data_IF_606601692661
#
_entry.id   IF_606601692661
#
_cell.length_a   1.000
_cell.length_b   1.000
_cell.length_c   1.000
_cell.angle_alpha   90.00
_cell.angle_beta   90.00
_cell.angle_gamma   90.00
#
_symmetry.space_group_name_H-M   'P 1'
#
loop_
_entity.id
_entity.type
_entity.pdbx_description
1 polymer ?
#
# COMPACT_ATOMS: atom_id res chain seq x y z
N UNK A 1 9.49 23.22 12.61
CA UNK A 1 9.39 22.15 13.20
C UNK A 1 8.69 20.88 12.47
N UNK A 2 8.69 19.78 12.19
CA UNK A 2 8.70 18.75 11.34
C UNK A 2 6.80 18.76 11.83
N UNK A 3 5.81 18.27 11.39
CA UNK A 3 4.71 17.56 12.00
C UNK A 3 5.04 16.06 12.41
N UNK A 4 4.21 15.86 13.57
CA UNK A 4 4.42 14.72 14.47
C UNK A 4 2.77 13.85 13.16
N UNK A 5 3.56 12.75 12.87
CA UNK A 5 2.48 11.33 12.35
C UNK A 5 2.34 10.40 13.29
N UNK A 6 0.94 9.82 13.43
CA UNK A 6 0.52 8.83 14.21
C UNK A 6 0.34 7.12 12.97
N UNK A 7 1.45 6.05 13.24
CA UNK A 7 1.30 5.28 12.20
C UNK A 7 1.55 4.14 13.06
N UNK A 8 -0.04 3.72 12.92
CA UNK A 8 -0.39 1.80 13.39
C UNK A 8 0.80 1.02 12.51
N UNK A 9 0.92 -0.02 14.00
CA UNK A 9 2.32 -0.69 13.54
C UNK A 9 1.69 -2.34 13.78
N UNK A 10 0.78 -2.76 14.65
CA UNK A 10 0.63 -4.02 14.82
C UNK A 10 -0.73 -3.48 16.18
N UNK A 11 -1.80 -4.43 15.86
CA UNK A 11 -2.93 -5.08 16.50
C UNK A 11 -2.99 -6.45 17.23
N UNK A 12 -3.06 -6.73 18.06
CA UNK A 12 -3.11 -8.14 19.09
C UNK A 12 -4.09 -7.64 20.25
N UNK A 13 -4.07 -8.98 20.91
CA UNK A 13 -5.01 -8.90 22.57
C UNK A 13 -3.76 -8.60 23.59
N UNK A 14 -2.53 -8.77 22.94
CA UNK A 14 -1.59 -8.89 23.71
C UNK A 14 -0.43 -7.99 23.20
N UNK A 15 0.64 -6.94 23.75
CA UNK A 15 1.70 -6.57 23.14
C UNK A 15 2.68 -6.39 23.88
N UNK A 16 3.71 -7.12 23.25
CA UNK A 16 4.95 -6.68 23.98
C UNK A 16 6.22 -5.60 23.79
N UNK A 17 7.13 -5.00 24.67
CA UNK A 17 7.49 -3.87 23.67
C UNK A 17 8.63 -3.76 24.91
N UNK A 18 9.80 -2.62 24.67
CA UNK A 18 10.89 -2.12 25.65
C UNK A 18 10.64 -0.80 24.91
N UNK A 19 10.87 -0.08 26.36
CA UNK A 19 10.96 1.19 26.47
C UNK A 19 12.63 1.60 26.82
N UNK A 20 13.40 2.64 25.74
CA UNK A 20 14.78 2.56 26.27
C UNK A 20 15.13 3.35 27.34
N UNK A 21 14.08 4.66 27.41
CA UNK A 21 14.36 5.73 28.36
C UNK A 21 14.60 5.01 29.98
N UNK A 22 14.53 3.89 30.50
CA UNK A 22 14.60 3.50 31.78
C UNK A 22 15.28 2.08 31.85
N UNK A 23 15.42 1.37 31.22
CA UNK A 23 16.49 0.14 31.15
C UNK A 23 15.22 -1.23 31.37
N UNK A 24 14.37 -0.88 31.78
CA UNK A 24 13.03 -2.01 32.74
C UNK A 24 12.97 -2.89 31.96
N UNK A 25 13.65 -3.47 30.62
CA UNK A 25 13.04 -4.93 30.17
C UNK A 25 11.99 -4.71 29.08
N UNK A 26 11.68 -6.03 29.10
CA UNK A 26 10.38 -6.36 28.35
C UNK A 26 9.37 -6.06 28.77
N UNK A 27 8.17 -5.29 28.39
CA UNK A 27 7.04 -5.08 29.24
C UNK A 27 6.45 -5.94 28.35
N UNK A 28 4.68 -6.13 29.32
CA UNK A 28 3.63 -6.09 27.94
C UNK A 28 2.31 -5.71 28.56
N UNK A 29 1.67 -5.60 27.50
CA UNK A 29 0.13 -4.67 27.49
C UNK A 29 -0.89 -5.60 27.13
N UNK A 30 -1.87 -6.05 28.10
CA UNK A 30 -2.91 -6.96 27.37
C UNK A 30 -4.36 -6.23 27.52
N UNK A 31 -5.29 -6.74 26.59
CA UNK A 31 -6.61 -6.36 26.53
C UNK A 31 -7.48 -6.94 27.51
N UNK A 32 -7.97 -5.96 28.50
CA UNK A 32 -9.07 -6.46 29.58
C UNK A 32 -10.27 -5.74 29.39
N UNK A 33 -11.82 -6.49 29.55
CA UNK A 33 -12.77 -5.55 29.83
C UNK A 33 -12.40 -3.82 28.83
N UNK A 34 -12.00 -4.28 27.81
CA UNK A 34 -12.26 -3.23 26.64
C UNK A 34 -10.87 -2.15 27.19
N UNK A 35 -11.14 -2.25 28.11
CA UNK A 35 -9.11 -1.75 28.60
C UNK A 35 -7.60 -2.21 28.17
N UNK A 36 -6.59 -1.37 28.30
CA UNK A 36 -5.83 -1.82 28.43
C UNK A 36 -4.88 -1.97 29.98
N UNK A 37 -4.75 -3.32 30.20
CA UNK A 37 -3.89 -3.83 31.66
C UNK A 37 -2.59 -3.78 31.75
N UNK A 38 -1.98 -2.75 32.19
CA UNK A 38 -0.32 -2.64 31.96
C UNK A 38 0.17 -2.65 33.51
N UNK A 39 1.11 -3.84 34.37
CA UNK A 39 1.65 -2.79 35.58
C UNK A 39 0.06 -2.73 36.60
N UNK A 40 -0.31 -3.91 36.79
CA UNK A 40 -1.35 -3.96 37.22
C UNK A 40 -2.87 -3.24 37.70
N UNK A 41 -2.81 -2.20 36.67
CA UNK A 41 -3.88 -1.53 35.99
C UNK A 41 -4.67 -1.31 35.08
N UNK A 42 -5.63 -0.78 35.01
CA UNK A 42 -6.37 -0.23 33.39
C UNK A 42 -6.51 1.13 33.18
N UNK A 43 -6.27 1.01 31.88
CA UNK A 43 -6.17 2.22 31.46
C UNK A 43 -6.90 2.47 29.79
N UNK A 44 -7.28 3.66 29.51
CA UNK A 44 -8.35 3.90 27.94
C UNK A 44 -6.86 3.91 27.56
N UNK A 45 -5.58 4.44 27.48
CA UNK A 45 -4.43 4.72 26.34
C UNK A 45 -3.21 4.68 27.42
N UNK A 46 -1.96 4.41 26.98
CA UNK A 46 -0.53 4.56 27.07
C UNK A 46 0.08 5.27 26.51
N UNK A 47 0.56 6.23 26.55
CA UNK A 47 1.99 6.90 25.87
C UNK A 47 3.16 6.53 26.36
N UNK A 48 4.06 6.26 25.97
CA UNK A 48 5.63 6.55 26.31
C UNK A 48 6.35 7.87 25.29
N UNK A 49 6.79 8.56 26.01
CA UNK A 49 8.17 9.70 25.48
C UNK A 49 8.52 9.04 24.92
N UNK A 50 9.04 10.01 23.68
CA UNK A 50 10.99 9.81 23.03
C UNK A 50 11.81 9.65 23.99
N UNK A 51 12.94 9.47 23.78
CA UNK A 51 13.96 9.74 24.70
C UNK A 51 14.49 11.44 23.92
N UNK A 52 14.31 12.56 24.47
CA UNK A 52 15.25 13.72 23.81
C UNK A 52 14.99 13.59 22.07
N UNK A 53 14.44 15.28 21.65
CA UNK A 53 14.14 15.56 20.38
C UNK A 53 15.49 16.50 19.90
N UNK A 54 17.06 16.24 20.35
CA UNK A 54 17.89 16.33 20.45
C UNK A 54 18.85 16.27 19.78
N UNK A 55 18.97 15.06 19.00
CA UNK A 55 20.02 14.60 17.98
C UNK A 55 19.45 14.99 16.39
N UNK A 56 19.80 15.32 15.19
CA UNK A 56 20.36 15.23 14.27
C UNK A 56 19.44 14.00 13.39
N UNK A 57 19.63 12.99 14.08
CA UNK A 57 19.32 11.79 13.64
C UNK A 57 18.77 11.05 14.77
N UNK A 58 17.82 10.03 14.33
CA UNK A 58 16.47 9.77 15.05
C UNK A 58 17.15 8.10 15.68
N UNK A 59 17.12 8.14 16.81
CA UNK A 59 17.45 7.05 17.48
C UNK A 59 16.75 6.08 18.50
N UNK A 60 16.85 4.86 18.26
CA UNK A 60 15.82 4.23 18.54
C UNK A 60 15.15 4.55 20.24
N UNK A 61 14.14 4.64 20.48
CA UNK A 61 13.19 5.11 21.44
C UNK A 61 12.70 3.93 22.57
N UNK A 62 12.17 3.01 21.34
CA UNK A 62 11.40 1.75 22.13
C UNK A 62 11.43 0.79 20.85
N UNK A 63 10.89 -0.76 21.09
CA UNK A 63 11.24 -1.78 20.74
C UNK A 63 9.76 -2.27 20.99
N UNK A 64 8.86 -3.08 19.35
CA UNK A 64 7.74 -3.89 19.47
C UNK A 64 8.57 -5.03 19.17
N UNK A 65 8.22 -6.29 19.71
CA UNK A 65 8.17 -7.20 20.27
C UNK A 65 7.51 -8.31 18.32
N UNK A 66 7.82 -9.38 17.72
CA UNK A 66 6.87 -10.14 16.79
C UNK A 66 6.31 -9.47 16.17
N UNK A 67 6.77 -8.05 15.65
CA UNK A 67 5.92 -7.30 14.63
C UNK A 67 5.45 -8.03 13.44
N UNK A 68 4.48 -8.52 12.45
CA UNK A 68 4.16 -9.49 11.84
C UNK A 68 4.37 -8.70 10.16
N UNK A 69 5.38 -8.88 9.64
CA UNK A 69 5.69 -8.15 8.42
C UNK A 69 5.45 -8.91 6.84
N UNK A 70 4.85 -8.20 6.22
CA UNK A 70 4.10 -8.63 4.80
C UNK A 70 3.21 -9.86 4.76
N UNK A 71 2.47 -9.04 5.72
CA UNK A 71 1.09 -9.48 5.55
C UNK A 71 0.31 -10.11 4.66
N UNK A 72 0.05 -11.65 4.73
CA UNK A 72 -0.58 -12.53 3.27
C UNK A 72 0.25 -12.59 1.98
N UNK A 73 1.70 -12.33 2.72
CA UNK A 73 2.72 -12.36 1.10
C UNK A 73 3.36 -13.20 1.65
N UNK A 74 4.34 -14.63 1.00
CA UNK A 74 4.77 -15.56 0.71
C UNK A 74 6.42 -15.12 1.80
N UNK A 75 7.21 -14.04 2.08
CA UNK A 75 7.73 -14.11 2.77
C UNK A 75 7.02 -13.12 4.00
N UNK A 76 5.57 -13.25 4.40
CA UNK A 76 5.57 -13.23 5.87
C UNK A 76 5.96 -13.34 7.07
N UNK A 77 6.25 -12.90 7.99
CA UNK A 77 7.55 -13.16 9.22
C UNK A 77 6.77 -12.54 10.59
N UNK A 78 7.85 -12.74 11.75
CA UNK A 78 7.56 -12.11 12.62
C UNK A 78 9.25 -11.39 12.92
N UNK A 79 9.26 -10.28 13.24
CA UNK A 79 10.43 -9.32 13.75
C UNK A 79 10.57 -8.71 14.77
N UNK A 80 11.07 -8.63 15.39
CA UNK A 80 11.54 -7.27 16.45
C UNK A 80 11.67 -6.32 16.20
N UNK A 81 11.28 -5.11 15.77
CA UNK A 81 11.44 -3.51 15.34
C UNK A 81 11.51 -2.52 16.31
N UNK A 82 12.52 -1.79 16.12
CA UNK A 82 13.35 -0.87 16.61
C UNK A 82 12.64 0.62 16.06
N UNK A 83 12.26 1.43 16.93
CA UNK A 83 11.07 2.47 16.60
C UNK A 83 12.34 3.98 16.92
N UNK A 84 11.82 5.20 16.67
CA UNK A 84 11.71 6.49 17.00
C UNK A 84 10.98 7.13 17.40
N UNK A 85 10.91 8.10 18.03
CA UNK A 85 9.62 8.85 18.44
C UNK A 85 8.88 8.16 20.00
N UNK A 86 7.79 8.14 19.99
CA UNK A 86 6.89 8.21 21.17
C UNK A 86 6.08 6.82 20.54
N UNK A 87 5.83 5.61 22.01
CA UNK A 87 5.18 4.70 21.86
C UNK A 87 3.82 5.02 22.16
N UNK A 88 2.89 5.07 21.35
CA UNK A 88 1.31 4.79 22.19
C UNK A 88 0.40 3.71 21.88
N UNK A 89 -0.65 3.06 22.80
CA UNK A 89 -0.99 1.95 23.07
C UNK A 89 -2.62 2.48 23.11
N UNK A 90 -3.39 1.80 22.02
CA UNK A 90 -4.83 2.19 22.28
C UNK A 90 -5.86 1.18 21.80
N UNK A 91 -6.59 0.84 22.21
CA UNK A 91 -8.11 0.44 22.25
C UNK A 91 -8.73 0.11 21.10
N UNK A 92 -8.39 -0.25 19.77
CA UNK A 92 -9.60 -0.32 18.54
C UNK A 92 -9.88 -1.87 17.99
N UNK A 93 -11.31 -1.67 17.73
CA UNK A 93 -11.95 -2.81 17.49
C UNK A 93 -11.35 -4.04 17.94
N UNK A 94 -11.87 -3.85 19.61
CA UNK A 94 -11.60 -5.20 20.59
C UNK A 94 -9.86 -5.67 20.02
N UNK A 95 -9.17 -5.01 19.98
CA UNK A 95 -7.71 -5.14 20.42
C UNK A 95 -6.55 -3.69 20.74
N UNK A 96 -5.70 -4.61 21.27
CA UNK A 96 -4.88 -3.45 21.38
C UNK A 96 -3.86 -2.65 20.10
N UNK A 97 -3.89 -1.94 19.54
CA UNK A 97 -2.89 -1.45 18.64
C UNK A 97 -1.74 -0.38 19.22
N UNK A 98 -0.56 -0.78 18.65
CA UNK A 98 0.32 0.06 18.71
C UNK A 98 0.56 0.87 17.97
N UNK A 99 0.74 2.19 18.16
CA UNK A 99 1.38 3.72 17.46
C UNK A 99 1.99 3.92 17.60
N UNK A 100 2.61 4.41 16.52
CA UNK A 100 4.72 4.82 16.79
C UNK A 100 3.62 6.65 16.41
N UNK A 101 4.11 7.30 17.43
CA UNK A 101 4.19 8.87 17.25
C UNK A 101 5.35 9.33 17.13
N UNK A 102 5.93 9.85 15.85
CA UNK A 102 7.12 10.37 15.03
C UNK A 102 7.11 11.19 14.34
N UNK A 103 8.07 12.50 13.87
CA UNK A 103 8.51 13.01 13.06
C UNK A 103 8.21 12.54 12.08
N UNK A 104 7.69 13.32 10.32
CA UNK A 104 7.69 12.85 9.06
C UNK A 104 8.90 12.73 8.54
N UNK A 105 10.08 13.25 9.01
CA UNK A 105 11.25 13.06 8.58
C UNK A 105 12.06 11.96 8.98
N UNK A 106 12.04 11.34 9.96
CA UNK A 106 11.97 10.24 10.70
C UNK A 106 12.04 9.49 10.18
N UNK A 107 10.25 9.22 10.06
CA UNK A 107 9.51 8.29 9.22
C UNK A 107 10.05 7.88 7.70
N UNK A 108 10.13 9.14 7.14
CA UNK A 108 10.78 8.77 5.70
C UNK A 108 12.17 8.19 6.09
N UNK A 109 12.74 8.20 6.99
CA UNK A 109 14.45 7.32 6.54
C UNK A 109 13.62 5.72 7.19
N UNK A 110 12.65 5.70 7.53
CA UNK A 110 12.41 3.96 7.74
C UNK A 110 11.36 3.60 6.07
N UNK A 111 10.75 4.45 5.92
CA UNK A 111 10.18 4.17 4.34
C UNK A 111 10.88 3.72 3.53
N UNK A 112 11.79 5.06 2.90
CA UNK A 112 13.05 5.12 1.70
C UNK A 112 14.06 3.50 2.02
N UNK A 113 14.23 3.07 3.38
CA UNK A 113 15.08 2.29 3.65
C UNK A 113 14.29 0.80 3.87
N UNK A 114 13.10 1.13 3.53
CA UNK A 114 11.92 -0.52 3.77
C UNK A 114 11.43 -0.83 2.22
N UNK A 115 11.49 0.10 1.20
CA UNK A 115 10.79 0.44 0.08
C UNK A 115 12.13 0.40 -0.91
N UNK A 116 13.23 0.56 -0.60
CA UNK A 116 14.48 1.20 -1.24
C UNK A 116 15.26 0.08 -1.17
N UNK A 117 16.38 -0.40 -1.60
CA UNK A 117 17.69 -1.09 -1.59
C UNK A 117 18.32 0.79 -1.28
N UNK A 118 19.62 0.29 -0.36
CA UNK A 118 20.37 0.98 -0.22
C UNK A 118 21.55 1.30 -0.79
N UNK A 119 21.78 0.59 -2.34
CA UNK A 119 22.73 0.81 -3.13
C UNK A 119 22.18 1.99 -4.27
N UNK A 120 20.51 2.40 -4.44
CA UNK A 120 19.84 2.94 -4.89
C UNK A 120 20.34 4.16 -4.87
N UNK A 121 20.64 4.79 -6.53
CA UNK A 121 20.79 6.01 -7.19
C UNK A 121 20.27 7.54 -5.93
N UNK A 122 20.65 8.43 -5.75
CA UNK A 122 20.77 9.80 -5.46
C UNK A 122 19.53 10.06 -5.65
N UNK A 123 19.65 10.71 -6.95
CA UNK A 123 18.31 10.72 -7.64
C UNK A 123 17.38 10.53 -7.45
N UNK A 124 17.32 9.14 -7.75
CA UNK A 124 15.99 8.00 -7.54
C UNK A 124 15.63 8.31 -6.12
N UNK A 125 16.33 8.46 -5.23
CA UNK A 125 16.04 8.44 -4.08
C UNK A 125 15.28 9.51 -3.34
N UNK A 126 15.65 10.94 -3.81
CA UNK A 126 15.55 12.11 -3.70
C UNK A 126 14.09 11.99 -4.28
N UNK A 127 13.97 11.52 -5.28
CA UNK A 127 12.33 11.70 -6.41
C UNK A 127 11.21 11.33 -5.02
N UNK A 128 11.84 9.73 -4.86
CA UNK A 128 11.01 8.80 -3.89
C UNK A 128 10.57 9.29 -2.59
N UNK A 129 11.96 10.32 -1.79
CA UNK A 129 11.90 10.67 -0.27
C UNK A 129 10.66 12.25 -0.60
N UNK A 130 10.76 13.06 -1.57
CA UNK A 130 9.83 14.00 -2.24
C UNK A 130 8.38 13.24 -2.32
N UNK A 131 7.77 12.36 -2.98
CA UNK A 131 7.00 11.56 -3.19
C UNK A 131 6.61 11.37 -1.97
N UNK A 132 6.96 10.36 -1.32
CA UNK A 132 6.50 9.71 0.30
C UNK A 132 6.28 11.15 1.17
N UNK A 133 6.78 12.19 1.13
CA UNK A 133 6.89 12.98 2.10
C UNK A 133 5.45 13.46 1.52
N UNK A 134 5.24 13.96 -0.19
CA UNK A 134 3.94 14.64 -0.34
C UNK A 134 2.65 13.76 0.25
N UNK A 135 2.81 12.43 -0.22
CA UNK A 135 1.49 11.51 0.40
C UNK A 135 1.14 11.54 1.50
N UNK A 136 2.19 11.09 2.43
CA UNK A 136 2.05 10.99 4.01
C UNK A 136 1.46 12.40 4.22
N UNK A 137 1.90 13.67 4.11
CA UNK A 137 1.23 14.83 4.62
C UNK A 137 0.05 15.03 3.90
N UNK A 138 -0.48 14.74 2.56
CA UNK A 138 -1.91 14.99 2.01
C UNK A 138 -2.82 13.94 3.06
N UNK A 139 -2.54 13.08 3.68
CA UNK A 139 -3.19 12.08 4.51
C UNK A 139 -3.36 12.64 5.66
N UNK A 140 -1.84 13.07 6.28
CA UNK A 140 -2.37 14.10 8.04
C UNK A 140 -3.54 15.33 7.50
N UNK A 141 -3.05 15.85 6.62
CA UNK A 141 -4.31 16.86 6.35
C UNK A 141 -5.52 16.43 6.03
N UNK A 142 -5.81 15.11 5.59
CA UNK A 142 -7.32 14.97 5.45
C UNK A 142 -7.84 14.27 6.86
N UNK A 143 -7.02 13.34 7.50
CA UNK A 143 -7.25 13.03 9.17
C UNK A 143 -7.40 13.90 9.88
N UNK A 144 -6.69 15.23 9.94
CA UNK A 144 -6.66 16.87 10.72
C UNK A 144 -8.11 17.21 9.95
N UNK A 145 -8.86 16.85 9.18
CA UNK A 145 -10.42 17.25 8.92
C UNK A 145 -11.46 16.76 9.27
N UNK A 146 -11.15 14.90 9.30
CA UNK A 146 -11.93 14.30 9.94
C UNK A 146 -11.68 14.25 11.44
N UNK A 147 -11.05 14.74 11.91
CA UNK A 147 -10.87 14.69 13.64
C UNK A 147 -11.36 16.10 13.79
N UNK A 148 -11.06 17.14 13.33
CA UNK A 148 -12.13 18.26 13.45
C UNK A 148 -13.74 17.86 13.45
N UNK A 149 -14.01 17.33 12.46
CA UNK A 149 -15.60 17.17 11.97
C UNK A 149 -15.93 16.03 12.85
N UNK A 150 -15.86 15.35 14.02
CA UNK A 150 -15.86 14.61 15.04
C UNK A 150 -16.71 15.34 16.10
N UNK A 151 -18.02 16.12 16.46
CA UNK A 151 -18.98 16.31 16.57
C UNK A 151 -19.96 16.65 15.67
N UNK A 152 -21.10 15.92 15.21
CA UNK A 152 -22.13 15.90 16.04
C UNK A 152 -22.98 14.18 16.56
N UNK A 153 -23.01 14.21 17.70
CA UNK A 153 -24.44 13.17 17.85
C UNK A 153 -25.41 13.34 17.32
N UNK A 154 -25.87 12.89 16.57
CA UNK A 154 -26.89 11.99 15.56
C UNK A 154 -26.71 12.12 14.08
N UNK A 155 -26.02 10.68 13.73
CA UNK A 155 -26.63 10.38 12.42
C UNK A 155 -26.77 8.66 12.74
N UNK A 156 -27.85 8.20 13.67
CA UNK A 156 -29.15 7.24 13.08
C UNK A 156 -29.98 7.70 12.03
N UNK A 157 -29.21 7.15 10.94
CA UNK A 157 -30.26 6.95 9.93
C UNK A 157 -29.24 7.34 8.68
N UNK A 158 -28.58 6.62 8.44
CA UNK A 158 -27.97 6.22 6.83
C UNK A 158 -27.87 4.22 7.02
N UNK A 159 -28.39 3.52 5.85
CA UNK A 159 -28.61 2.48 6.01
C UNK A 159 -26.83 1.64 5.74
N UNK A 160 -25.82 1.27 6.39
CA UNK A 160 -24.71 0.21 6.43
C UNK A 160 -24.81 -0.66 5.44
N UNK A 161 -25.45 -0.48 3.96
CA UNK A 161 -25.55 -1.49 2.73
C UNK A 161 -23.35 -2.48 2.98
N UNK A 162 -24.02 -3.65 3.46
CA UNK A 162 -23.12 -4.59 3.74
C UNK A 162 -22.86 -5.20 4.83
N UNK A 163 -23.30 -5.21 6.03
CA UNK A 163 -23.34 -6.47 6.98
C UNK A 163 -24.47 -7.05 6.98
N UNK A 164 -24.28 -8.44 6.53
CA UNK A 164 -25.33 -9.54 6.26
C UNK A 164 -26.45 -9.17 5.45
N UNK A 165 -26.00 -10.20 4.96
CA UNK A 165 -26.79 -10.61 3.92
C UNK A 165 -27.40 -11.89 5.06
N UNK A 166 -29.23 -11.47 5.34
CA UNK A 166 -29.57 -12.28 5.98
C UNK A 166 -30.28 -13.83 5.25
N UNK A 167 -29.88 -14.72 4.67
CA UNK A 167 -29.87 -16.02 3.86
C UNK A 167 -31.12 -17.05 4.34
N UNK A 168 -32.55 -16.39 4.70
CA UNK A 168 -33.23 -16.88 5.26
C UNK A 168 -35.06 -16.61 4.46
N UNK A 169 -34.57 -16.33 2.82
CA UNK A 169 -35.79 -15.49 2.73
C UNK A 169 -35.37 -15.95 1.25
N UNK A 170 -35.54 -17.24 0.27
CA UNK A 170 -36.15 -17.30 -0.85
C UNK A 170 -35.76 -18.99 -1.21
N UNK A 171 -36.82 -19.52 -0.80
CA UNK A 171 -37.01 -21.72 -1.49
C UNK A 171 -38.07 -20.83 -2.67
N UNK A 172 -37.69 -21.67 -3.91
CA UNK A 172 -38.34 -22.17 -4.86
C UNK A 172 -38.59 -20.86 -6.00
N UNK A 173 -37.66 -21.23 -7.00
CA UNK A 173 -37.62 -21.02 -8.19
C UNK A 173 -36.45 -21.85 -8.67
N UNK A 174 -36.19 -22.46 -10.11
CA UNK A 174 -35.49 -22.92 -10.92
C UNK A 174 -34.42 -21.60 -11.34
N UNK A 175 -33.61 -21.81 -10.78
CA UNK A 175 -32.33 -20.40 -11.25
C UNK A 175 -31.56 -20.86 -11.89
N UNK A 176 -31.63 -20.05 -13.11
CA UNK A 176 -30.81 -19.59 -14.02
C UNK A 176 -29.75 -18.66 -13.32
N UNK A 177 -28.03 -19.04 -13.42
CA UNK A 177 -27.26 -18.81 -12.38
C UNK A 177 -27.05 -17.07 -11.98
N UNK A 178 -27.56 -16.65 -11.25
CA UNK A 178 -27.26 -15.68 -10.18
C UNK A 178 -26.04 -14.73 -10.70
N UNK A 179 -26.67 -13.56 -11.71
CA UNK A 179 -25.84 -12.93 -11.94
C UNK A 179 -25.11 -11.48 -10.28
N UNK A 180 -23.98 -11.78 -9.24
CA UNK A 180 -23.71 -11.26 -8.14
C UNK A 180 -22.46 -9.94 -8.73
N UNK A 181 -23.05 -9.01 -8.30
CA UNK A 181 -22.20 -7.72 -8.43
C UNK A 181 -21.08 -7.92 -7.66
N UNK A 182 -20.04 -7.67 -7.42
CA UNK A 182 -18.83 -7.37 -5.96
C UNK A 182 -18.34 -6.67 -6.46
N UNK A 183 -18.77 -5.09 -5.94
CA UNK A 183 -16.99 -4.30 -6.18
C UNK A 183 -16.58 -4.15 -4.83
N UNK A 184 -15.79 -3.93 -4.58
CA UNK A 184 -14.79 -3.79 -3.18
C UNK A 184 -13.66 -2.15 -3.07
N UNK A 185 -13.92 -1.33 -2.43
CA UNK A 185 -12.90 -0.09 -2.38
C UNK A 185 -11.85 -0.31 -1.11
N UNK A 186 -11.02 -0.75 -1.03
CA UNK A 186 -9.92 -0.54 -0.52
C UNK A 186 -9.85 0.94 0.33
N UNK A 187 -10.50 1.62 1.33
CA UNK A 187 -10.70 2.67 1.43
C UNK A 187 -9.60 2.91 3.05
N UNK A 188 -9.26 4.06 2.84
CA UNK A 188 -8.55 4.17 4.00
C UNK A 188 -9.02 4.15 5.42
N UNK A 189 -10.36 4.08 5.78
CA UNK A 189 -11.57 4.48 6.46
C UNK A 189 -10.86 3.23 7.76
N UNK A 190 -10.35 2.05 7.60
CA UNK A 190 -10.19 1.14 8.90
C UNK A 190 -9.35 1.74 9.84
N UNK A 191 -9.12 2.97 10.02
CA UNK A 191 -8.91 3.43 11.09
C UNK A 191 -9.31 4.88 11.01
N UNK A 192 -9.45 5.40 12.39
CA UNK A 192 -9.86 6.62 12.76
C UNK A 192 -9.08 7.28 14.21
N UNK A 193 -8.58 6.42 14.62
CA UNK A 193 -7.52 6.93 15.77
C UNK A 193 -6.02 7.45 15.72
N UNK A 194 -5.59 6.76 14.35
CA UNK A 194 -3.97 7.01 13.74
C UNK A 194 -4.07 7.56 12.68
N UNK A 195 -2.47 8.15 11.56
CA UNK A 195 -2.85 8.80 10.31
C UNK A 195 -2.55 7.85 9.35
N UNK A 196 -1.75 6.72 9.57
CA UNK A 196 -1.60 5.66 8.22
C UNK A 196 -0.99 4.46 9.18
N UNK A 197 -1.11 3.12 8.16
CA UNK A 197 -0.81 2.26 8.38
C UNK A 197 0.63 2.11 8.11
N UNK A 198 1.32 0.63 8.86
CA UNK A 198 2.59 0.25 8.68
C UNK A 198 2.77 -0.19 7.04
N UNK A 199 2.19 -1.14 6.80
CA UNK A 199 2.15 -2.25 5.43
C UNK A 199 1.31 -1.19 4.55
N UNK A 200 1.31 -2.12 2.45
CA UNK A 200 1.99 -2.08 1.79
C UNK A 200 0.57 -0.95 1.56
N UNK A 201 -0.60 -1.18 2.24
CA UNK A 201 -1.78 -0.09 1.97
C UNK A 201 -1.67 1.08 1.89
N UNK A 202 -0.53 2.13 2.68
CA UNK A 202 0.39 2.84 2.84
C UNK A 202 1.18 3.23 2.06
N UNK A 203 2.15 2.96 2.54
CA UNK A 203 3.58 3.17 2.76
C UNK A 203 4.55 1.85 3.56
N UNK A 204 5.39 1.21 3.30
CA UNK A 204 5.83 0.56 3.69
C UNK A 204 6.64 0.95 5.13
N UNK A 205 6.82 0.64 6.13
CA UNK A 205 7.39 1.08 7.26
C UNK A 205 7.78 0.33 8.70
N UNK A 206 8.87 -0.07 8.83
CA UNK A 206 9.59 -0.89 9.19
C UNK A 206 10.62 -0.57 10.44
N UNK A 207 10.27 1.22 10.76
CA UNK A 207 10.68 1.29 12.23
C UNK A 207 12.97 1.71 11.86
N UNK A 208 13.55 1.59 12.55
CA UNK A 208 14.76 2.24 12.36
C UNK A 208 15.70 0.83 11.83
N UNK A 209 15.15 -0.49 12.05
CA UNK A 209 15.79 -1.77 12.22
C UNK A 209 16.76 -1.77 11.31
N UNK A 210 16.05 -0.95 10.01
CA UNK A 210 16.50 -0.99 8.48
C UNK A 210 17.24 -0.01 8.08
N UNK A 211 17.34 0.99 8.54
CA UNK A 211 17.08 2.34 8.48
C UNK A 211 19.06 2.55 8.62
N UNK A 212 19.69 2.25 8.78
CA UNK A 212 21.31 2.09 8.80
C UNK A 212 21.91 3.03 7.72
N UNK A 213 21.34 3.45 6.41
CA UNK A 213 22.22 3.85 5.34
C UNK A 213 22.47 5.53 5.61
N UNK A 214 23.56 5.91 5.61
CA UNK A 214 24.08 7.07 5.21
C UNK A 214 23.48 7.93 4.28
N UNK A 215 23.41 7.18 2.96
CA UNK A 215 22.71 8.04 1.77
C UNK A 215 21.52 8.31 1.74
N UNK A 216 20.49 7.56 2.50
CA UNK A 216 19.00 7.72 2.81
C UNK A 216 18.98 9.06 3.21
N UNK A 217 19.73 9.29 4.97
CA UNK A 217 19.21 10.32 5.70
C UNK A 217 20.13 11.55 5.32
N UNK A 218 21.31 11.23 3.75
CA UNK A 218 21.69 12.78 3.33
C UNK A 218 20.85 13.18 2.08
N UNK A 219 20.16 12.09 1.83
CA UNK A 219 18.93 12.07 0.66
C UNK A 219 17.86 12.76 1.25
N UNK A 220 17.39 12.29 2.69
CA UNK A 220 16.29 13.15 3.46
C UNK A 220 16.56 14.83 3.73
N UNK A 221 17.60 14.71 4.52
CA UNK A 221 18.47 16.16 4.79
C UNK A 221 18.36 16.90 3.27
N UNK A 222 18.96 16.63 2.34
CA UNK A 222 19.12 17.25 0.71
C UNK A 222 17.61 18.07 0.31
N UNK A 223 16.30 17.00 0.65
CA UNK A 223 15.27 17.27 0.02
C UNK A 223 14.05 17.60 1.25
N UNK A 224 14.68 17.90 2.66
CA UNK A 224 14.03 18.58 3.75
C UNK A 224 13.00 19.34 3.28
N UNK A 225 11.76 18.80 3.66
CA UNK A 225 10.30 19.65 3.64
C UNK A 225 10.01 20.04 2.64
N UNK A 226 10.75 19.37 1.07
CA UNK A 226 10.21 19.26 -0.39
C UNK A 226 8.75 18.44 -0.50
N UNK A 227 7.66 18.94 -0.52
CA UNK A 227 6.68 18.10 -1.50
C UNK A 227 6.05 18.97 -2.72
N UNK A 228 5.41 18.11 -3.41
CA UNK A 228 4.20 18.20 -4.39
C UNK A 228 3.34 19.31 -4.33
N UNK A 229 2.54 19.86 -4.56
CA UNK A 229 1.83 20.71 -4.90
C UNK A 229 0.82 20.85 -6.07
N UNK A 230 -0.54 20.48 -6.14
CA UNK A 230 -0.71 20.91 -7.85
C UNK A 230 -1.95 21.77 -7.10
N UNK A 231 -2.38 22.97 -7.26
CA UNK A 231 -3.48 24.11 -7.58
C UNK A 231 -3.37 24.44 -5.75
N UNK A 232 -2.04 24.99 -5.36
CA UNK A 232 -1.90 25.29 -4.10
C UNK A 232 -2.19 24.12 -3.09
N UNK A 233 -2.74 22.77 -3.30
CA UNK A 233 -3.02 21.67 -2.62
C UNK A 233 -1.71 20.33 -2.34
N UNK A 234 -1.39 19.72 -1.42
CA UNK A 234 -0.77 19.17 -1.32
C UNK A 234 -1.12 17.72 -2.25
N UNK A 235 -0.46 17.54 -2.97
CA UNK A 235 -0.32 15.86 -3.99
C UNK A 235 -0.74 14.84 -3.51
N UNK A 236 -1.51 14.16 -3.44
CA UNK A 236 -1.90 12.54 -3.16
C UNK A 236 -0.65 11.50 -4.18
N UNK A 237 0.94 11.95 -3.80
CA UNK A 237 1.64 11.24 -4.90
C UNK A 237 1.99 9.74 -4.66
N UNK A 238 1.23 9.25 -5.89
CA UNK A 238 0.92 7.33 -5.60
C UNK A 238 2.04 6.84 -6.40
N UNK A 239 2.45 5.84 -6.15
CA UNK A 239 3.74 5.52 -6.57
C UNK A 239 3.55 3.38 -6.87
N UNK A 240 4.29 2.62 -7.93
CA UNK A 240 3.88 1.69 -8.05
C UNK A 240 4.98 0.83 -8.40
N UNK A 241 5.59 -0.24 -8.07
CA UNK A 241 6.65 -0.97 -8.73
C UNK A 241 6.92 -1.06 -10.14
N UNK A 242 5.84 -1.22 -11.06
CA UNK A 242 6.08 -1.11 -12.72
C UNK A 242 4.55 -0.99 -12.82
N UNK A 243 4.92 0.33 -13.96
CA UNK A 243 3.69 0.39 -14.70
C UNK A 243 3.15 -0.78 -15.85
N UNK A 244 4.06 -1.07 -16.26
CA UNK A 244 4.22 -1.87 -17.34
C UNK A 244 4.10 -1.01 -19.10
N UNK A 245 4.43 -0.25 -18.99
CA UNK A 245 4.76 0.85 -19.99
C UNK A 245 3.90 2.08 -20.32
N UNK A 246 2.63 1.68 -19.72
CA UNK A 246 1.70 3.05 -19.24
C UNK A 246 1.36 3.54 -17.94
N UNK A 247 1.54 4.54 -17.04
CA UNK A 247 0.57 4.78 -16.18
C UNK A 247 -0.94 4.78 -16.05
N UNK A 248 -1.57 4.84 -14.84
CA UNK A 248 -2.72 4.49 -14.60
C UNK A 248 -3.62 5.97 -14.37
N UNK A 249 -4.81 5.88 -14.43
CA UNK A 249 -5.51 7.12 -13.91
C UNK A 249 -5.88 6.60 -12.04
N UNK A 250 -6.05 7.53 -11.53
CA UNK A 250 -6.44 7.27 -10.24
C UNK A 250 -8.22 6.67 -10.22
N UNK A 251 -8.89 7.33 -10.27
CA UNK A 251 -10.10 6.57 -11.12
C UNK A 251 -10.09 5.32 -11.34
N UNK A 252 -9.53 4.22 -11.94
CA UNK A 252 -9.14 2.95 -12.19
C UNK A 252 -8.83 1.97 -11.17
N UNK A 253 -8.28 2.75 -9.97
CA UNK A 253 -7.81 1.83 -8.73
C UNK A 253 -8.45 2.15 -7.47
N UNK A 254 -9.06 3.37 -6.96
CA UNK A 254 -9.74 3.51 -6.15
C UNK A 254 -11.07 4.59 -6.31
N UNK A 255 -11.67 5.65 -6.02
CA UNK A 255 -12.65 6.14 -5.48
C UNK A 255 -12.68 6.85 -7.30
N UNK A 256 -14.20 6.85 -7.74
CA UNK A 256 -14.00 7.64 -9.50
C UNK A 256 -14.08 9.36 -9.42
N UNK A 257 -12.64 9.41 -9.02
CA UNK A 257 -12.48 10.77 -8.47
C UNK A 257 -11.09 11.33 -9.93
N UNK A 258 -11.38 12.16 -10.56
CA UNK A 258 -9.84 12.70 -11.61
C UNK A 258 -9.23 13.42 -10.45
N UNK A 259 -7.96 12.79 -10.77
CA UNK A 259 -6.43 13.41 -9.92
C UNK A 259 -5.89 14.27 -11.26
N UNK A 260 -6.17 15.60 -11.63
CA UNK A 260 -5.14 16.28 -12.82
C UNK A 260 -3.65 15.93 -12.93
N UNK A 261 -3.09 15.41 -12.01
CA UNK A 261 -1.63 15.24 -11.81
C UNK A 261 -1.27 13.83 -11.95
N UNK A 262 -2.27 12.94 -11.63
CA UNK A 262 -2.24 11.23 -11.88
C UNK A 262 -3.03 10.39 -13.13
N UNK A 263 -1.96 11.01 -14.22
CA UNK A 263 -2.64 10.86 -15.84
C UNK A 263 -2.21 9.73 -16.49
N UNK A 264 -2.89 8.79 -17.13
CA UNK A 264 -2.22 7.74 -18.19
C UNK A 264 -1.26 8.42 -19.08
N UNK A 265 -0.19 8.17 -18.87
CA UNK A 265 0.99 9.06 -19.78
C UNK A 265 1.95 7.50 -20.35
N UNK A 266 2.58 7.23 -21.45
CA UNK A 266 3.72 6.60 -21.40
C UNK A 266 4.87 6.67 -21.02
N UNK A 267 5.09 5.59 -19.91
CA UNK A 267 6.62 5.85 -19.45
C UNK A 267 7.98 5.90 -20.28
N UNK A 268 7.72 6.67 -21.42
CA UNK A 268 9.08 6.86 -22.51
C UNK A 268 9.21 8.17 -22.42
N UNK A 269 10.75 8.43 -23.12
CA UNK A 269 10.82 9.86 -22.77
C UNK A 269 9.69 11.05 -23.95
N UNK A 270 9.42 11.84 -22.99
CA UNK A 270 8.29 12.97 -23.65
C UNK A 270 7.24 12.64 -23.75
N UNK A 271 6.82 11.49 -22.91
CA UNK A 271 6.17 10.46 -22.93
C UNK A 271 5.65 9.82 -24.51
N UNK A 272 6.44 9.78 -25.41
CA UNK A 272 6.49 9.32 -27.04
C UNK A 272 6.10 7.97 -26.65
N UNK A 273 4.45 7.79 -27.62
CA UNK A 273 4.46 6.49 -27.39
C UNK A 273 5.27 5.37 -28.82
N UNK A 274 6.44 6.39 -29.29
CA UNK A 274 7.34 5.69 -30.05
C UNK A 274 8.35 4.84 -29.53
N UNK A 275 8.81 5.61 -28.68
CA UNK A 275 10.20 5.39 -27.67
C UNK A 275 10.13 4.19 -26.97
N UNK A 276 11.30 3.80 -26.30
CA UNK A 276 11.48 3.00 -25.50
C UNK A 276 11.11 3.03 -24.31
N UNK A 277 10.82 2.37 -23.32
CA UNK A 277 9.73 2.51 -22.08
C UNK A 277 10.84 2.51 -20.88
N UNK A 278 10.89 3.41 -20.31
CA UNK A 278 12.02 3.13 -19.53
C UNK A 278 11.90 2.41 -18.26
N UNK A 279 10.50 1.82 -18.01
CA UNK A 279 10.65 0.71 -16.64
C UNK A 279 10.61 -1.10 -17.69
N UNK A 280 10.92 -0.75 -19.11
CA UNK A 280 11.28 -2.20 -19.78
C UNK A 280 12.81 -2.50 -19.86
N UNK A 281 13.17 -2.74 -18.28
CA UNK A 281 14.53 -3.31 -18.06
C UNK A 281 14.74 -4.39 -17.83
N UNK A 282 15.81 -5.08 -17.94
CA UNK A 282 16.38 -6.77 -16.99
C UNK A 282 17.74 -6.65 -16.60
N UNK A 283 18.30 -5.31 -16.38
CA UNK A 283 19.55 -4.66 -15.62
C UNK A 283 19.05 -5.20 -14.32
N UNK A 284 19.77 -6.21 -13.87
CA UNK A 284 20.08 -6.61 -12.59
C UNK A 284 20.53 -5.49 -11.30
N UNK A 285 21.35 -4.45 -11.86
CA UNK A 285 21.80 -3.32 -10.96
C UNK A 285 20.37 -2.26 -10.97
N UNK A 286 19.61 -2.23 -11.38
CA UNK A 286 18.81 -1.15 -11.73
C UNK A 286 17.79 -1.88 -11.05
N UNK A 287 17.51 -2.99 -11.31
CA UNK A 287 16.19 -3.57 -10.58
C UNK A 287 16.32 -3.88 -9.25
N UNK A 288 17.53 -4.33 -8.95
CA UNK A 288 18.40 -4.44 -7.34
C UNK A 288 18.14 -3.31 -6.89
N UNK A 289 18.24 -2.02 -7.35
CA UNK A 289 17.15 -0.85 -7.10
C UNK A 289 16.18 -0.77 -6.26
N UNK A 290 15.23 -0.97 -6.77
CA UNK A 290 13.75 -0.89 -6.28
C UNK A 290 13.20 -2.23 -5.67
N UNK A 291 13.99 -3.22 -5.66
CA UNK A 291 13.84 -4.76 -4.63
C UNK A 291 14.60 -4.35 -2.86
N UNK A 292 13.99 -4.75 -2.42
CA UNK A 292 14.30 -5.15 -0.84
C UNK A 292 14.77 -6.67 -1.18
N UNK A 293 15.82 -7.54 -0.24
CA UNK A 293 16.38 -8.61 -0.24
C UNK A 293 15.06 -9.72 -0.86
N UNK A 294 13.91 -9.89 -0.43
CA UNK A 294 12.76 -10.69 -0.38
C UNK A 294 12.19 -10.35 -1.81
N UNK A 295 12.16 -9.97 -2.38
CA UNK A 295 11.20 -9.96 -3.68
C UNK A 295 12.38 -9.86 -5.28
N UNK A 296 13.79 -10.10 -4.72
CA UNK A 296 15.05 -10.53 -5.93
C UNK A 296 14.84 -12.03 -6.77
N UNK A 297 14.04 -12.67 -6.57
CA UNK A 297 13.78 -13.84 -6.85
C UNK A 297 13.09 -14.00 -8.62
N UNK A 298 12.56 -12.55 -8.93
CA UNK A 298 11.78 -12.25 -10.08
C UNK A 298 12.02 -11.20 -10.82
N UNK A 299 12.38 -11.20 -11.82
CA UNK A 299 12.44 -10.03 -13.02
C UNK A 299 11.80 -9.95 -13.94
N UNK A 300 10.43 -10.12 -13.88
CA UNK A 300 9.27 -10.15 -14.66
C UNK A 300 8.62 -9.19 -14.58
N UNK A 301 8.58 -7.87 -13.97
CA UNK A 301 7.82 -6.91 -13.67
C UNK A 301 7.14 -5.92 -14.54
N UNK A 302 8.06 -6.24 -15.87
CA UNK A 302 7.89 -5.29 -17.31
C UNK A 302 6.49 -6.22 -18.01
N UNK A 303 6.37 -7.59 -17.60
CA UNK A 303 5.80 -8.51 -18.64
C UNK A 303 5.84 -10.09 -17.57
N UNK A 304 4.63 -10.40 -17.82
CA UNK A 304 4.58 -11.75 -17.25
C UNK A 304 3.60 -12.35 -16.89
N UNK A 305 3.87 -13.83 -17.18
CA UNK A 305 3.05 -14.94 -17.00
C UNK A 305 3.15 -15.51 -16.12
N UNK A 306 1.12 -16.26 -15.89
CA UNK A 306 0.94 -17.11 -14.67
C UNK A 306 0.20 -18.25 -15.47
N UNK A 307 0.15 -19.39 -15.03
CA UNK A 307 -0.98 -20.41 -15.43
C UNK A 307 -1.51 -21.35 -14.20
N UNK A 308 -2.80 -21.26 -14.33
CA UNK A 308 -3.38 -22.14 -13.52
C UNK A 308 -4.26 -23.30 -13.95
N UNK A 309 -4.30 -24.63 -13.08
CA UNK A 309 -5.64 -25.70 -13.55
C UNK A 309 -6.88 -24.74 -13.28
N UNK A 310 -7.96 -25.01 -13.95
CA UNK A 310 -8.93 -24.81 -13.91
C UNK A 310 -9.73 -24.82 -12.85
N UNK A 311 -9.91 -26.22 -11.96
CA UNK A 311 -10.18 -26.25 -10.47
C UNK A 311 -9.93 -26.01 -9.70
N UNK A 312 -7.87 -25.75 -9.48
CA UNK A 312 -7.28 -25.07 -8.83
C UNK A 312 -7.64 -23.26 -8.42
N UNK A 313 -8.45 -22.79 -10.22
CA UNK A 313 -8.46 -21.58 -9.56
C UNK A 313 -9.82 -21.29 -8.90
N UNK A 314 -10.57 -22.10 -9.70
CA UNK A 314 -12.04 -22.09 -8.80
C UNK A 314 -12.42 -22.19 -7.57
N UNK A 315 -10.94 -22.85 -7.04
CA UNK A 315 -11.21 -23.08 -5.58
C UNK A 315 -10.62 -21.79 -5.17
N UNK A 316 -9.24 -21.23 -5.38
CA UNK A 316 -8.93 -20.04 -5.21
C UNK A 316 -9.69 -18.78 -4.90
N UNK A 317 -10.75 -18.68 -6.16
CA UNK A 317 -11.51 -17.90 -5.69
C UNK A 317 -12.70 -18.01 -5.09
N UNK A 318 -13.07 -19.54 -4.92
CA UNK A 318 -14.15 -19.40 -3.71
C UNK A 318 -13.70 -19.13 -1.89
N UNK A 319 -12.38 -19.50 -1.96
CA UNK A 319 -11.66 -19.33 -1.14
C UNK A 319 -11.12 -17.81 -0.68
N UNK A 320 -11.06 -17.19 -1.65
CA UNK A 320 -10.94 -15.49 -1.46
C UNK A 320 -12.26 -14.81 -1.49
N UNK A 321 -12.87 -15.16 -2.10
CA UNK A 321 -14.40 -14.16 -2.34
C UNK A 321 -14.97 -15.13 -0.97
N UNK A 322 -15.40 -16.04 -0.65
CA UNK A 322 -16.64 -16.69 0.13
C UNK A 322 -17.14 -17.44 -0.82
N UNK A 323 -17.35 -17.04 -2.21
CA UNK A 323 -18.59 -17.28 -3.22
C UNK A 323 -17.77 -18.28 -3.96
N UNK A 324 -19.34 -19.31 -3.79
CA UNK A 324 -18.86 -20.69 -4.45
C UNK A 324 -19.25 -20.54 -5.91
N UNK A 325 -18.67 -20.39 -6.96
CA UNK A 325 -19.19 -20.12 -8.52
C UNK A 325 -18.70 -21.43 -9.21
N UNK A 326 -18.62 -22.70 -8.38
CA UNK A 326 -18.45 -24.02 -8.80
C UNK A 326 -17.49 -24.10 -10.11
N UNK A 327 -17.10 -24.67 -11.44
CA UNK A 327 -15.80 -24.83 -11.76
C UNK A 327 -15.87 -23.75 -12.91
N UNK A 328 -14.74 -22.86 -12.85
CA UNK A 328 -14.56 -21.74 -13.86
C UNK A 328 -14.97 -22.12 -15.08
N UNK A 329 -15.64 -21.44 -15.83
CA UNK A 329 -15.98 -21.29 -17.24
C UNK A 329 -15.18 -20.23 -17.98
N UNK A 330 -15.39 -19.05 -17.49
CA UNK A 330 -14.63 -17.82 -18.61
C UNK A 330 -14.04 -16.70 -17.35
N UNK A 331 -13.09 -16.08 -17.81
CA UNK A 331 -12.89 -14.87 -17.55
C UNK A 331 -12.61 -13.51 -18.14
N UNK A 332 -13.84 -12.66 -18.36
CA UNK A 332 -14.25 -11.77 -18.86
C UNK A 332 -13.96 -10.41 -18.78
N UNK A 333 -12.81 -9.60 -19.39
CA UNK A 333 -12.54 -8.11 -18.25
C UNK A 333 -13.75 -7.63 -19.60
N UNK A 334 -14.50 -6.71 -18.43
CA UNK A 334 -16.03 -5.72 -19.01
C UNK A 334 -15.25 -3.95 -19.18
N UNK A 335 -14.22 -4.01 -18.61
CA UNK A 335 -14.17 -2.40 -18.37
C UNK A 335 -12.15 -2.14 -17.75
N UNK A 336 -11.53 -1.68 -18.47
CA UNK A 336 -10.05 -1.52 -18.25
C UNK A 336 -9.99 0.04 -18.74
N UNK A 337 -8.99 0.66 -17.26
CA UNK A 337 -7.89 1.66 -17.47
C UNK A 337 -7.35 1.70 -18.32
N UNK A 338 -6.96 3.43 -18.77
CA UNK A 338 -5.94 3.28 -20.45
C UNK A 338 -4.87 3.01 -19.97
N UNK A 339 -4.19 2.27 -19.15
CA UNK A 339 -2.96 1.47 -18.68
C UNK A 339 -2.94 0.25 -19.35
N UNK A 340 -4.53 -0.80 -19.34
CA UNK A 340 -4.81 -1.74 -20.02
C UNK A 340 -5.56 -3.07 -18.53
N UNK A 341 -5.36 -1.82 -17.56
CA UNK A 341 -5.55 -2.29 -16.14
C UNK A 341 -6.96 -2.69 -15.81
N UNK A 342 -7.45 -4.08 -15.73
CA UNK A 342 -8.86 -4.72 -15.94
C UNK A 342 -9.28 -3.85 -14.76
N UNK A 343 -10.70 -2.81 -14.18
CA UNK A 343 -11.30 -2.32 -13.74
C UNK A 343 -12.43 -3.13 -13.01
N UNK A 344 -12.98 -3.81 -14.20
CA UNK A 344 -13.80 -4.81 -13.59
C UNK A 344 -13.89 -6.10 -14.58
N UNK A 345 -14.05 -7.23 -13.47
CA UNK A 345 -13.82 -8.35 -14.65
C UNK A 345 -14.93 -9.44 -14.20
N UNK A 346 -15.75 -10.09 -14.92
CA UNK A 346 -16.56 -10.90 -14.68
C UNK A 346 -16.12 -12.38 -14.66
N UNK A 347 -16.65 -12.70 -13.89
CA UNK A 347 -15.92 -14.13 -13.67
C UNK A 347 -16.76 -15.41 -13.68
N UNK A 348 -17.05 -16.18 -14.79
CA UNK A 348 -18.37 -16.96 -14.59
C UNK A 348 -17.75 -18.43 -14.65
N UNK A 349 -18.49 -18.77 -13.94
CA UNK A 349 -18.70 -20.21 -12.86
C UNK A 349 -19.84 -21.42 -13.65
N UNK A 350 -20.05 -22.26 -13.34
CA UNK A 350 -20.71 -23.41 -13.11
C UNK A 350 -21.99 -22.92 -13.25
N UNK A 351 -22.25 -22.51 -11.64
CA UNK A 351 -22.87 -22.11 -10.82
C UNK A 351 -23.53 -21.04 -10.44
N UNK A 352 -22.53 -20.01 -10.65
CA UNK A 352 -22.44 -18.44 -10.40
C UNK A 352 -21.63 -18.01 -11.44
N UNK A 353 -22.38 -16.51 -11.45
CA UNK A 353 -21.32 -15.77 -12.21
C UNK A 353 -21.12 -14.21 -11.35
N UNK A 354 -19.73 -14.31 -10.89
CA UNK A 354 -19.25 -12.95 -9.91
C UNK A 354 -18.88 -11.55 -11.17
N UNK A 355 -19.76 -10.67 -10.67
CA UNK A 355 -18.26 -9.35 -11.19
C UNK A 355 -17.71 -8.63 -10.20
N UNK A 356 -16.63 -8.47 -10.38
CA UNK A 356 -15.64 -7.85 -9.31
C UNK A 356 -14.64 -6.87 -9.65
N UNK A 357 -14.48 -5.87 -8.74
CA UNK A 357 -13.73 -4.46 -9.16
C UNK A 357 -13.48 -4.23 -7.37
N UNK A 358 -12.08 -3.36 -7.70
CA UNK A 358 -11.44 -2.76 -8.50
C UNK A 358 -10.13 -3.49 -8.57
N UNK A 359 -8.80 -2.73 -9.18
CA UNK A 359 -7.72 -3.50 -9.47
C UNK A 359 -7.12 -4.17 -8.60
N UNK A 360 -6.83 -3.99 -7.48
CA UNK A 360 -6.73 -4.52 -6.17
C UNK A 360 -7.16 -6.02 -5.70
N UNK A 361 -8.63 -5.75 -6.04
CA UNK A 361 -9.68 -6.74 -5.57
C UNK A 361 -9.46 -8.23 -6.61
N UNK A 362 -9.19 -7.64 -7.78
CA UNK A 362 -9.13 -8.87 -9.04
C UNK A 362 -7.90 -9.21 -9.15
N UNK A 363 -6.94 -8.68 -7.95
CA UNK A 363 -5.62 -9.38 -7.97
C UNK A 363 -5.81 -10.36 -6.91
N UNK A 364 -6.20 -9.59 -5.98
CA UNK A 364 -6.34 -10.94 -4.62
C UNK A 364 -6.98 -11.93 -4.88
N UNK A 365 -8.21 -11.75 -6.05
CA UNK A 365 -8.90 -13.38 -5.92
C UNK A 365 -7.98 -14.10 -6.93
N UNK A 366 -7.33 -13.71 -7.62
CA UNK A 366 -6.44 -14.22 -8.89
C UNK A 366 -5.24 -14.68 -8.35
N UNK A 367 -4.91 -14.96 -6.90
CA UNK A 367 -3.91 -15.23 -6.55
C UNK A 367 -3.38 -15.74 -4.98
N UNK A 368 -3.14 -16.72 -4.50
CA UNK A 368 -2.90 -17.23 -3.25
C UNK A 368 -2.28 -15.98 -2.64
N UNK A 369 -1.81 -14.87 -2.98
CA UNK A 369 -1.04 -13.83 -2.47
C UNK A 369 -1.79 -12.61 -3.03
N UNK A 370 -0.98 -11.80 -4.00
CA UNK A 370 -2.01 -11.01 -5.16
C UNK A 370 -1.43 -11.17 -6.12
N UNK A 371 -2.02 -11.23 -7.07
CA UNK A 371 -1.63 -10.99 -8.45
C UNK A 371 -0.55 -10.06 -8.88
N UNK A 372 0.40 -9.84 -9.77
CA UNK A 372 1.50 -8.91 -10.22
C UNK A 372 0.78 -7.88 -10.10
N UNK A 373 -0.36 -7.45 -11.20
CA UNK A 373 -1.16 -6.32 -11.34
C UNK A 373 -2.57 -7.06 -12.28
N UNK A 374 -3.39 -5.83 -12.61
CA UNK A 374 -4.88 -6.46 -12.97
C UNK A 374 -4.64 -5.69 -14.75
N UNK A 375 -2.92 -5.70 -15.20
CA UNK A 375 -2.80 -5.54 -16.49
C UNK A 375 -2.82 -6.71 -17.27
N UNK A 376 -3.88 -7.33 -17.43
CA UNK A 376 -3.67 -9.11 -18.19
C UNK A 376 -4.63 -9.59 -19.42
N UNK A 377 -4.24 -10.15 -19.98
CA UNK A 377 -5.01 -10.94 -21.17
C UNK A 377 -5.06 -12.96 -20.40
N UNK A 378 -6.23 -12.85 -21.15
CA UNK A 378 -6.80 -14.02 -20.41
C UNK A 378 -6.63 -15.21 -22.21
N UNK A 379 -5.79 -16.21 -21.64
CA UNK A 379 -5.67 -17.05 -22.53
C UNK A 379 -6.04 -18.77 -22.23
N UNK A 380 -6.43 -19.67 -22.82
CA UNK A 380 -7.31 -21.00 -23.00
C UNK A 380 -6.01 -21.75 -23.43
N UNK A 381 -5.06 -22.40 -23.13
CA UNK A 381 -4.17 -23.34 -24.01
C UNK A 381 -4.90 -24.65 -24.02
N UNK A 382 -5.75 -25.25 -22.97
CA UNK A 382 -6.61 -26.27 -23.53
C UNK A 382 -7.70 -26.40 -22.47
N UNK A 383 -8.35 -27.08 -22.15
CA UNK A 383 -10.10 -27.07 -21.51
C UNK A 383 -9.46 -26.91 -20.36
N UNK A 384 -8.36 -27.26 -19.32
CA UNK A 384 -8.54 -26.98 -18.02
C UNK A 384 -7.44 -26.03 -17.43
N UNK A 385 -6.68 -25.49 -18.43
CA UNK A 385 -5.39 -24.58 -17.89
C UNK A 385 -5.58 -23.39 -18.50
N UNK A 386 -5.83 -22.19 -17.36
CA UNK A 386 -5.75 -20.50 -17.86
C UNK A 386 -4.59 -20.33 -17.15
N UNK A 387 -4.46 -19.50 -18.42
CA UNK A 387 -3.37 -18.04 -18.59
C UNK A 387 -3.50 -17.18 -18.69
N UNK A 388 -2.56 -16.04 -17.80
CA UNK A 388 -2.59 -15.02 -17.54
C UNK A 388 -1.12 -14.24 -18.00
N UNK A 389 -1.22 -13.62 -19.22
CA UNK A 389 -0.53 -12.73 -20.07
C UNK A 389 -0.73 -11.32 -18.91
N UNK A 390 0.80 -10.93 -18.36
CA UNK A 390 0.14 -9.21 -17.76
C UNK A 390 1.37 -8.67 -18.14
N UNK A 391 1.30 -7.38 -17.99
CA UNK A 391 2.06 -6.12 -17.85
C UNK A 391 1.88 -5.35 -16.48
N UNK A 392 3.29 -5.34 -16.25
CA UNK A 392 3.44 -4.00 -14.75
C UNK A 392 3.47 -5.06 -13.43
N UNK A 393 3.62 -4.31 -12.55
CA UNK A 393 3.59 -4.63 -11.07
C UNK A 393 2.77 -3.85 -10.43
N UNK A 394 1.87 -3.74 -9.29
CA UNK A 394 1.27 -3.03 -8.36
C UNK A 394 -0.10 -2.37 -9.87
N UNK A 395 -0.65 -1.14 -8.55
CA UNK A 395 -1.76 -0.32 -9.87
C UNK A 395 -1.40 0.68 -10.76
N UNK A 396 0.00 0.85 -10.58
CA UNK A 396 0.64 1.68 -12.26
C UNK A 396 0.11 3.35 -12.09
N UNK A 397 -0.47 4.03 -10.96
CA UNK A 397 -0.66 5.23 -10.88
C UNK A 397 0.45 6.00 -9.93
N UNK A 398 0.74 6.85 -10.96
CA UNK A 398 1.37 8.08 -10.66
C UNK A 398 3.14 7.18 -10.78
N UNK A 399 4.46 7.50 -9.74
CA UNK A 399 5.36 7.24 -10.03
C UNK A 399 5.79 5.54 -9.98
N UNK A 400 6.08 5.37 -11.58
CA UNK A 400 6.81 3.54 -11.65
C UNK A 400 8.20 3.04 -11.14
N UNK A 401 8.52 2.86 -9.63
CA UNK A 401 9.69 2.79 -9.25
C UNK A 401 10.77 2.37 -10.48
N UNK A 402 10.34 1.39 -11.34
CA UNK A 402 11.70 1.00 -12.16
C UNK A 402 12.10 2.03 -12.96
N UNK A 403 10.99 2.57 -13.47
CA UNK A 403 11.37 3.31 -14.58
C UNK A 403 11.90 4.97 -13.85
N UNK A 404 11.96 5.51 -13.01
CA UNK A 404 12.35 6.21 -12.46
C UNK A 404 13.82 6.29 -12.07
N UNK A 405 14.28 4.63 -11.46
CA UNK A 405 15.59 4.11 -11.50
C UNK A 405 16.18 4.33 -12.83
N UNK A 406 15.81 3.83 -13.74
CA UNK A 406 15.96 3.85 -15.40
C UNK A 406 16.48 5.10 -15.42
N UNK A 407 15.30 6.16 -15.28
CA UNK A 407 15.93 7.32 -15.42
C UNK A 407 17.14 8.17 -15.13
N UNK A 408 17.39 8.02 -13.88
CA UNK A 408 18.28 8.54 -12.59
C UNK A 408 19.81 7.58 -13.35
N UNK A 409 19.55 6.33 -13.78
CA UNK A 409 20.67 6.19 -14.20
C UNK A 409 21.12 6.30 -15.71
N UNK A 410 19.85 7.33 -16.02
CA UNK A 410 20.70 7.58 -17.56
C UNK A 410 20.75 9.34 -17.55
N UNK A 411 20.88 9.80 -16.02
CA UNK A 411 21.34 10.96 -15.74
C UNK A 411 19.96 12.01 -15.06
N UNK A 412 19.22 11.71 -15.27
CA UNK A 412 17.79 12.15 -15.03
C UNK A 412 17.50 13.06 -13.44
N UNK A 413 17.63 14.40 -13.22
CA UNK A 413 17.28 14.73 -12.16
C UNK A 413 16.14 14.48 -11.66
N UNK A 414 16.12 14.34 -9.97
CA UNK A 414 14.91 13.78 -8.86
C UNK A 414 13.91 14.83 -9.62
N UNK A 415 14.12 16.20 -10.13
CA UNK A 415 13.20 17.40 -10.05
C UNK A 415 12.59 17.11 -12.11
N UNK A 416 13.11 16.50 -12.63
CA UNK A 416 13.03 15.97 -14.02
C UNK A 416 12.01 14.65 -13.98
N UNK A 417 12.33 13.70 -12.93
CA UNK A 417 11.60 11.86 -12.42
C UNK A 417 10.22 12.71 -11.96
N UNK A 418 10.57 13.88 -11.31
CA UNK A 418 8.73 14.24 -10.61
C UNK A 418 8.10 14.87 -11.68
N UNK A 419 8.64 15.50 -12.47
CA UNK A 419 7.88 16.82 -13.36
C UNK A 419 7.11 15.40 -14.29
N UNK A 420 7.62 14.47 -14.51
CA UNK A 420 7.38 12.96 -15.63
C UNK A 420 6.66 12.06 -15.14
N UNK A 421 6.46 12.25 -14.00
CA UNK A 421 5.49 11.39 -13.13
C UNK A 421 4.29 11.85 -12.70
N UNK A 422 4.49 13.47 -12.59
CA UNK A 422 3.18 14.01 -11.99
C UNK A 422 2.92 15.29 -12.65
N UNK A 423 2.66 15.74 -13.88
CA UNK A 423 2.64 16.59 -14.80
C UNK A 423 1.60 17.89 -14.24
N UNK A 424 2.52 19.36 -14.09
CA UNK A 424 1.85 20.13 -13.87
C UNK A 424 1.89 20.37 -12.00
N UNK A 425 2.33 19.69 -11.79
CA UNK A 425 2.91 19.78 -10.31
C UNK A 425 3.96 20.75 -10.11
N UNK A 426 4.10 21.42 -8.53
CA UNK A 426 4.65 22.37 -8.44
C UNK A 426 5.78 22.02 -7.37
N UNK A 427 7.05 21.64 -7.22
CA UNK A 427 7.89 21.42 -6.38
C UNK A 427 7.87 22.82 -4.97
N UNK A 428 7.66 21.93 -4.01
CA UNK A 428 7.89 23.53 -3.36
C UNK A 428 8.67 22.84 -1.82
N UNK A 429 9.16 23.96 -0.96
CA UNK A 429 9.73 23.41 0.31
C UNK A 429 8.79 23.73 1.10
N UNK A 430 8.44 23.24 2.60
CA UNK A 430 7.54 23.88 3.37
C UNK A 430 8.00 24.53 4.53
#
# INVERSE_FOLDING_TARGET
>A
MQPDLQVGIMSASEIEFEVYSDGAGVRKASLREGKIEYDGALYDELYFEAQTPSSMFAEPSFMLKNVTIGVNFHWERQEDQKFAGALKIIVEKDKLTAVNVVGVEDYLLSVISSEMSASASEEFLKAHAVISRSWVMAQIASSGTHRKASVPKDVNNLPSLVSHLDMSCCRDEEEQGVDMEYVKWYDHEDHTRFDVWEDDHCQRYQGLTRATGKTVRKVIDSTWGQVLRYDGKLCDARFSKCCGGVMEVFGSCWADTYVPYLQALPDTPDHDPGAGCFCNTQDKEILGQVLNNYDQETVDFYRWEVSYGRDELSDLIRERSGIDIGRLKALEPLERGLSGRIIKLKIVGLERTLTVGKELEIRRLLSKSHLKSSAFEVEWPDEDIVRLKGAGWGHGVGLCQIGAAVMASKGYSYTQILSHYYPGTELIKQ
#
